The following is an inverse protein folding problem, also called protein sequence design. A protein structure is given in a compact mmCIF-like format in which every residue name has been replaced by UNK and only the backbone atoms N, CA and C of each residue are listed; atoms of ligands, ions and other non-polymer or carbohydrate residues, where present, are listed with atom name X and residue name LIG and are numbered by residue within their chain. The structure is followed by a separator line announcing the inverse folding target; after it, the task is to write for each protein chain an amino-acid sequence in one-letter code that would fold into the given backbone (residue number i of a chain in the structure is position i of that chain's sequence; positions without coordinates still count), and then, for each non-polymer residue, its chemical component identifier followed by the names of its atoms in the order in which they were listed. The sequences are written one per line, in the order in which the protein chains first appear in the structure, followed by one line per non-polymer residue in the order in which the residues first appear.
data_IF_624412023839
#
_entry.id   IF_624412023839
#
_cell.length_a   1.000
_cell.length_b   1.000
_cell.length_c   1.000
_cell.angle_alpha   90.00
_cell.angle_beta   90.00
_cell.angle_gamma   90.00
#
_symmetry.space_group_name_H-M   'P 1'
#
loop_
_entity.id
_entity.type
_entity.pdbx_description
1 polymer ?
#
# COMPACT_ATOMS: atom_id res chain seq x y z
N UNK A 1 30.44 29.09 -21.23
CA UNK A 1 30.05 28.04 -20.96
C UNK A 1 29.88 26.49 -22.16
N UNK A 2 30.49 25.55 -21.68
CA UNK A 2 30.14 24.45 -23.30
C UNK A 2 28.60 24.32 -22.56
N UNK A 3 27.84 24.39 -23.68
CA UNK A 3 26.63 23.78 -23.43
C UNK A 3 26.45 22.27 -23.21
N UNK A 4 27.27 21.82 -23.39
CA UNK A 4 26.97 20.18 -23.04
C UNK A 4 27.42 19.86 -21.55
N UNK A 5 28.14 20.68 -20.94
CA UNK A 5 27.88 20.36 -19.12
C UNK A 5 26.53 21.06 -18.75
N UNK A 6 25.98 22.06 -19.27
CA UNK A 6 24.48 22.00 -18.58
C UNK A 6 24.02 21.25 -19.03
N UNK A 7 23.34 20.24 -20.33
CA UNK A 7 22.65 19.63 -20.60
C UNK A 7 22.92 17.93 -20.07
N UNK A 8 23.76 18.03 -19.81
CA UNK A 8 24.25 16.79 -18.75
C UNK A 8 24.01 16.84 -17.07
N UNK A 9 23.65 18.04 -16.78
CA UNK A 9 23.26 18.35 -15.37
C UNK A 9 21.81 18.62 -15.48
N UNK A 10 20.98 18.81 -16.36
CA UNK A 10 19.57 18.53 -16.79
C UNK A 10 19.26 17.23 -16.72
N UNK A 11 19.73 16.31 -17.69
CA UNK A 11 19.69 15.09 -17.18
C UNK A 11 19.69 14.55 -16.20
N UNK A 12 21.07 14.62 -15.33
CA UNK A 12 21.17 13.81 -13.75
C UNK A 12 20.22 14.94 -12.96
N UNK A 13 19.69 15.88 -13.31
CA UNK A 13 18.66 16.32 -12.71
C UNK A 13 17.57 15.61 -12.66
N UNK A 14 16.89 15.44 -14.03
CA UNK A 14 15.55 15.02 -14.13
C UNK A 14 15.83 13.12 -13.61
N UNK A 15 16.59 12.69 -13.41
CA UNK A 15 16.74 11.34 -12.93
C UNK A 15 16.79 11.44 -11.42
N UNK A 16 17.17 12.21 -10.71
CA UNK A 16 17.29 12.14 -9.51
C UNK A 16 15.81 12.82 -9.20
N UNK A 17 15.12 13.99 -9.73
CA UNK A 17 13.73 14.01 -9.34
C UNK A 17 13.31 12.62 -9.74
N UNK A 18 13.26 12.04 -10.23
CA UNK A 18 12.34 10.82 -11.06
C UNK A 18 12.45 9.39 -9.85
N UNK A 19 13.89 9.56 -9.47
CA UNK A 19 14.56 8.08 -8.16
C UNK A 19 13.73 9.27 -6.70
N UNK A 20 13.73 10.37 -6.78
CA UNK A 20 12.71 10.79 -5.17
C UNK A 20 11.84 10.85 -5.48
N UNK A 21 10.98 11.00 -6.47
CA UNK A 21 9.68 10.25 -6.44
C UNK A 21 8.90 8.89 -6.43
N UNK A 22 9.74 8.02 -6.84
CA UNK A 22 9.90 6.84 -6.52
C UNK A 22 10.28 6.42 -4.92
N UNK A 23 11.20 7.05 -4.31
CA UNK A 23 11.38 6.90 -2.95
C UNK A 23 10.48 7.73 -2.21
N UNK A 24 9.59 8.64 -2.81
CA UNK A 24 8.86 9.16 -1.67
C UNK A 24 7.07 9.05 -1.95
N UNK A 25 6.70 7.77 -3.07
CA UNK A 25 5.63 6.61 -2.96
C UNK A 25 5.25 5.81 -1.69
N UNK A 26 4.82 6.82 -0.76
CA UNK A 26 4.71 6.23 0.65
C UNK A 26 4.02 4.88 0.43
N UNK A 27 4.27 3.42 1.11
CA UNK A 27 4.05 2.45 0.76
C UNK A 27 2.80 2.28 1.42
N UNK A 28 1.35 2.05 -0.04
CA UNK A 28 0.27 1.99 0.48
C UNK A 28 -0.11 0.98 1.32
N UNK A 29 0.18 -0.16 0.94
CA UNK A 29 0.50 -1.55 2.25
C UNK A 29 0.01 -1.26 3.05
N UNK A 30 1.41 -0.89 3.88
CA UNK A 30 1.47 -0.33 5.09
C UNK A 30 0.51 0.24 5.92
N UNK A 31 0.38 1.39 5.05
CA UNK A 31 -1.14 2.48 5.46
C UNK A 31 -2.50 1.74 5.98
N UNK A 32 -2.98 0.57 4.71
CA UNK A 32 -3.82 0.04 5.23
C UNK A 32 -3.87 -1.38 5.69
N UNK A 33 -2.92 -1.81 5.99
CA UNK A 33 -2.61 -2.56 7.40
C UNK A 33 -2.45 -2.48 8.43
N UNK A 34 -2.08 -0.90 8.53
CA UNK A 34 -2.41 -0.41 10.23
C UNK A 34 -3.68 -0.14 10.20
N UNK A 35 -4.59 1.20 9.53
CA UNK A 35 -5.49 0.56 9.66
C UNK A 35 -6.50 -0.42 9.94
N UNK A 36 -6.36 -1.28 9.33
CA UNK A 36 -6.73 -3.09 9.67
C UNK A 36 -6.68 -3.37 11.03
N UNK A 37 -5.13 -3.33 11.80
CA UNK A 37 -4.57 -3.59 12.99
C UNK A 37 -5.72 -2.40 13.99
N UNK A 38 -5.44 -1.16 13.68
CA UNK A 38 -6.62 -0.65 14.14
C UNK A 38 -7.80 -1.32 14.44
N UNK A 39 -8.39 -1.42 13.75
CA UNK A 39 -9.90 -1.61 13.76
C UNK A 39 -10.26 -2.99 14.43
N UNK A 40 -8.95 -3.80 14.35
CA UNK A 40 -9.14 -5.50 14.91
C UNK A 40 -8.74 -4.91 16.50
N UNK A 41 -8.06 -3.87 17.34
CA UNK A 41 -7.53 -3.36 18.17
C UNK A 41 -8.81 -2.84 19.27
N UNK A 42 -9.19 -3.57 20.22
CA UNK A 42 -10.57 -3.33 20.97
C UNK A 42 -11.93 -4.29 20.91
N UNK A 43 -11.65 -4.84 19.98
CA UNK A 43 -12.43 -5.93 19.54
C UNK A 43 -11.77 -7.16 20.02
N UNK A 44 -13.07 -8.12 20.60
CA UNK A 44 -13.13 -9.59 21.20
C UNK A 44 -11.59 -10.11 19.76
N UNK A 45 -10.98 -11.38 20.56
CA UNK A 45 -10.83 -11.99 19.08
C UNK A 45 -9.61 -11.34 18.14
N UNK A 46 -9.46 -10.26 18.78
CA UNK A 46 -8.36 -8.82 18.10
C UNK A 46 -7.65 -9.41 16.33
N UNK A 47 -6.98 -10.50 17.25
CA UNK A 47 -5.69 -11.64 16.70
C UNK A 47 -5.83 -12.88 15.25
N UNK A 48 -7.21 -13.45 15.93
CA UNK A 48 -7.62 -14.17 14.81
C UNK A 48 -8.78 -12.71 13.58
N UNK A 49 -9.21 -12.12 14.58
CA UNK A 49 -10.35 -11.02 13.77
C UNK A 49 -9.62 -10.37 12.22
N UNK A 50 -7.92 -10.43 12.59
CA UNK A 50 -7.21 -9.91 11.50
C UNK A 50 -6.83 -9.99 10.60
N UNK A 51 -6.71 -11.78 11.18
CA UNK A 51 -6.38 -13.16 10.14
C UNK A 51 -7.62 -13.19 9.81
N UNK A 52 -8.32 -13.45 9.53
CA UNK A 52 -9.52 -13.46 8.92
C UNK A 52 -10.07 -12.37 7.88
N UNK A 53 -10.12 -10.97 8.24
CA UNK A 53 -10.34 -10.01 7.07
C UNK A 53 -8.53 -10.22 5.95
N UNK A 54 -7.08 -10.64 6.87
CA UNK A 54 -5.92 -10.63 5.52
C UNK A 54 -6.53 -12.35 5.01
N UNK A 55 -7.59 -13.35 5.07
CA UNK A 55 -7.86 -13.97 4.41
C UNK A 55 -8.68 -13.68 3.44
N UNK A 56 -9.44 -12.89 3.60
CA UNK A 56 -10.72 -12.63 3.08
C UNK A 56 -9.73 -11.40 1.84
N UNK A 57 -9.19 -10.76 2.37
CA UNK A 57 -8.26 -9.74 1.33
C UNK A 57 -7.26 -10.61 0.02
N UNK A 58 -7.08 -11.45 0.49
CA UNK A 58 -6.16 -12.42 -0.05
C UNK A 58 -6.97 -13.39 -1.63
N UNK A 59 -7.70 -13.57 -0.63
CA UNK A 59 -8.51 -14.44 -1.93
C UNK A 59 -9.14 -13.29 -2.73
N UNK A 60 -9.80 -12.57 -2.20
CA UNK A 60 -10.53 -11.57 -3.30
C UNK A 60 -9.75 -10.93 -4.23
N UNK A 61 -8.52 -10.90 -3.74
CA UNK A 61 -7.38 -9.83 -4.62
C UNK A 61 -6.96 -11.06 -5.72
N UNK A 62 -6.95 -12.26 -5.32
CA UNK A 62 -6.01 -13.87 -5.69
C UNK A 62 -4.65 -13.61 -5.28
N UNK A 63 -4.42 -13.24 -4.22
CA UNK A 63 -3.15 -12.74 -4.18
C UNK A 63 -2.24 -14.16 -3.05
N UNK A 64 -1.33 -14.58 -3.20
CA UNK A 64 -0.64 -15.98 -2.67
C UNK A 64 -0.03 -15.11 -0.67
N UNK A 65 0.20 -14.04 -0.74
CA UNK A 65 0.15 -13.98 0.16
C UNK A 65 -0.36 -11.88 0.53
N UNK A 66 -0.34 -11.76 1.88
CA UNK A 66 -0.80 -10.42 1.63
C UNK A 66 -0.42 -9.42 1.58
N UNK A 67 0.95 -10.07 1.35
CA UNK A 67 1.89 -8.68 1.42
C UNK A 67 2.26 -8.37 0.16
N UNK A 68 1.28 -9.17 -1.23
CA UNK A 68 1.41 -8.93 -2.37
C UNK A 68 0.57 -7.65 -2.81
N UNK A 69 -0.35 -6.92 -1.68
CA UNK A 69 -0.51 -5.66 -1.99
C UNK A 69 -0.02 -4.83 -2.33
N UNK A 70 -0.15 -3.58 -3.25
CA UNK A 70 0.60 -2.81 -4.01
C UNK A 70 -0.61 -2.21 -4.43
N UNK A 71 0.17 -0.73 -5.17
CA UNK A 71 -0.54 0.22 -5.88
C UNK A 71 -1.92 0.14 -6.55
N UNK A 72 -1.60 -1.17 -7.52
CA UNK A 72 -2.39 -1.91 -8.59
C UNK A 72 -4.13 -2.26 -7.64
N UNK A 73 -3.53 -2.79 -6.72
CA UNK A 73 -4.52 -3.28 -5.75
C UNK A 73 -4.95 -2.85 -4.73
N UNK A 74 -4.28 -2.01 -4.36
CA UNK A 74 -4.93 -1.28 -2.90
C UNK A 74 -6.60 -0.90 -2.89
N UNK A 75 -6.86 -0.28 -4.42
CA UNK A 75 -8.43 0.53 -4.32
C UNK A 75 -9.16 -0.67 -3.91
N UNK A 76 -8.53 -1.91 -4.57
CA UNK A 76 -10.02 -3.55 -4.22
C UNK A 76 -10.14 -3.49 -2.86
N UNK A 77 -8.62 -3.63 -2.44
CA UNK A 77 -8.60 -3.99 -0.96
C UNK A 77 -9.03 -3.70 0.41
N UNK A 78 -8.76 -2.31 0.10
CA UNK A 78 -9.58 -0.75 0.64
C UNK A 78 -11.32 -1.03 0.94
N UNK A 79 -11.53 -1.07 -0.48
CA UNK A 79 -13.32 -1.46 -0.74
C UNK A 79 -13.91 -2.92 0.18
N UNK A 80 -13.04 -4.27 -0.05
CA UNK A 80 -12.79 -5.45 0.57
C UNK A 80 -13.20 -5.32 2.21
N UNK A 81 -12.56 -3.99 2.67
CA UNK A 81 -12.51 -4.27 4.12
C UNK A 81 -13.17 -3.18 4.55
N UNK A 82 -13.62 -2.02 3.61
CA UNK A 82 -14.90 -0.97 4.10
C UNK A 82 -16.34 -2.06 4.45
N UNK A 83 -16.16 -2.76 3.19
CA UNK A 83 -17.51 -4.10 3.33
C UNK A 83 -17.48 -5.41 4.69
N UNK A 84 -16.23 -5.48 4.62
CA UNK A 84 -15.89 -6.60 5.94
C UNK A 84 -16.14 -5.48 7.21
N UNK A 85 -15.84 -4.56 7.38
CA UNK A 85 -16.40 -3.62 8.65
C UNK A 85 -17.70 -3.52 9.17
N UNK A 86 -18.37 -3.24 7.66
CA UNK A 86 -19.80 -3.29 7.70
C UNK A 86 -20.60 -4.96 8.47
N UNK A 87 -19.62 -5.61 7.76
CA UNK A 87 -20.10 -6.88 8.53
C UNK A 87 -20.11 -7.99 10.19
N UNK A 88 -18.94 -6.67 10.40
CA UNK A 88 -18.48 -7.08 11.11
C UNK A 88 -18.68 -6.17 12.72
N UNK A 89 -19.15 -5.22 12.04
CA UNK A 89 -20.13 -4.19 13.25
C UNK A 89 -21.42 -4.11 13.27
#
# INVERSE_FOLDING_TARGET
MPVSELERLKQENAELRARLDESQKIPVWPVLREEIRQYCLGKDKSWPLQNAIYTVLRYNLNLPNINGINSTNIDQARETFEMLKKLIG
#
